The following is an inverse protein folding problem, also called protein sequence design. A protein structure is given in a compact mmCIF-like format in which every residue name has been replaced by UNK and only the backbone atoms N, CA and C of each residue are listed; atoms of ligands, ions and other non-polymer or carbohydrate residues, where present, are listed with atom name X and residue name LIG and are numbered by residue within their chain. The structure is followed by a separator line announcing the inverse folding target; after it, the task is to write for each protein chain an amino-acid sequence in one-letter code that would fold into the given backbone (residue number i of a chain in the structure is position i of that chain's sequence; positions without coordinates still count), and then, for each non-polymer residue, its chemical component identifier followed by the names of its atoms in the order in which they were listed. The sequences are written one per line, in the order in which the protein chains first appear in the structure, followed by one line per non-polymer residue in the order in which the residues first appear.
data_IF_165098304319
#
_entry.id   IF_165098304319
#
_cell.length_a   1.000
_cell.length_b   1.000
_cell.length_c   1.000
_cell.angle_alpha   90.00
_cell.angle_beta   90.00
_cell.angle_gamma   90.00
#
_symmetry.space_group_name_H-M   'P 1'
#
loop_
_entity.id
_entity.type
_entity.pdbx_description
1 polymer ?
#
# COMPACT_ATOMS: atom_id res chain seq x y z
N UNK A 1 -2.65 -14.37 7.45
CA UNK A 1 -2.91 -15.99 6.50
C UNK A 1 -2.04 -16.97 6.27
N UNK A 2 -2.13 -18.50 6.59
CA UNK A 2 -1.35 -19.29 6.22
C UNK A 2 -1.44 -19.78 4.78
N UNK A 3 0.07 -19.70 4.18
CA UNK A 3 0.10 -20.15 3.02
C UNK A 3 -0.25 -21.40 2.79
N UNK A 4 -0.78 -22.33 3.64
CA UNK A 4 -0.72 -23.82 3.21
C UNK A 4 -2.65 -23.87 2.90
N UNK A 5 -3.16 -22.78 2.86
CA UNK A 5 -4.45 -22.54 2.42
C UNK A 5 -4.54 -22.91 1.13
N UNK A 6 -3.43 -22.25 0.90
CA UNK A 6 -2.99 -21.96 -0.96
C UNK A 6 -2.41 -23.55 -1.37
N UNK A 7 -1.05 -23.31 -0.87
CA UNK A 7 -0.46 -24.40 -0.85
C UNK A 7 0.16 -25.07 -0.21
N UNK A 8 -0.97 -26.15 -0.07
CA UNK A 8 -0.48 -27.28 1.15
C UNK A 8 0.59 -27.94 1.42
N UNK A 9 1.55 -27.91 0.72
CA UNK A 9 3.08 -28.41 0.87
C UNK A 9 3.54 -27.53 2.12
N UNK A 10 3.10 -25.91 2.02
CA UNK A 10 4.17 -25.07 2.52
C UNK A 10 3.65 -24.82 3.98
N UNK A 11 3.83 -25.38 4.50
CA UNK A 11 2.86 -25.71 6.44
C UNK A 11 3.47 -24.48 6.89
N UNK A 12 4.95 -24.17 7.09
CA UNK A 12 5.16 -23.00 7.98
C UNK A 12 5.32 -21.41 8.07
N UNK A 13 4.72 -21.27 6.80
CA UNK A 13 4.66 -19.93 6.00
C UNK A 13 3.85 -19.34 6.26
N UNK A 14 3.63 -18.41 6.62
CA UNK A 14 2.49 -16.87 6.88
C UNK A 14 2.66 -15.80 6.13
N UNK A 15 1.62 -15.33 5.50
CA UNK A 15 1.45 -14.30 4.25
C UNK A 15 1.22 -13.18 5.46
N UNK A 16 1.88 -12.54 5.86
CA UNK A 16 1.80 -10.96 6.29
C UNK A 16 0.99 -9.88 5.91
N UNK A 17 1.12 -9.65 4.38
CA UNK A 17 0.40 -8.93 3.61
C UNK A 17 0.17 -8.98 2.33
N UNK A 18 -0.77 -9.02 1.62
CA UNK A 18 -0.66 -9.02 0.15
C UNK A 18 -1.12 -7.63 -0.68
N UNK A 19 0.15 -7.72 -1.40
CA UNK A 19 -0.85 -6.21 -3.14
C UNK A 19 -2.12 -6.27 -3.19
N UNK A 20 -3.30 -5.67 -3.22
CA UNK A 20 -4.41 -5.90 -3.68
C UNK A 20 -4.57 -4.92 -4.48
N UNK A 21 -4.45 -3.57 -4.99
CA UNK A 21 -4.44 -2.90 -6.11
C UNK A 21 -2.83 -1.81 -6.21
N UNK A 22 -2.55 -1.60 -7.65
CA UNK A 22 -1.43 -0.39 -7.79
C UNK A 22 -2.16 0.77 -8.74
N UNK A 23 -2.02 2.21 -8.23
CA UNK A 23 -2.81 3.00 -8.98
C UNK A 23 -1.24 3.78 -9.10
N UNK A 24 -1.28 3.68 -10.36
CA UNK A 24 -0.52 5.21 -10.87
C UNK A 24 -1.02 6.43 -11.76
N UNK A 25 -0.52 7.56 -11.51
CA UNK A 25 -1.32 8.84 -11.46
C UNK A 25 -0.34 9.90 -11.32
N UNK A 26 -0.87 11.08 -11.90
CA UNK A 26 -0.04 12.20 -12.39
C UNK A 26 -0.99 13.11 -11.36
N UNK A 27 0.10 14.39 -10.10
CA UNK A 27 -0.38 15.45 -9.95
C UNK A 27 0.11 16.43 -10.22
N UNK A 28 0.04 17.51 -10.95
CA UNK A 28 0.60 18.63 -11.87
C UNK A 28 1.36 18.01 -12.79
N UNK A 29 2.91 18.21 -12.25
CA UNK A 29 3.94 17.64 -13.53
C UNK A 29 4.68 16.43 -12.59
N UNK A 30 4.31 15.71 -11.29
CA UNK A 30 4.55 14.23 -10.80
C UNK A 30 3.92 13.36 -10.75
N UNK A 31 4.80 12.36 -11.07
CA UNK A 31 4.16 10.74 -11.12
C UNK A 31 4.02 10.38 -9.97
N UNK A 32 3.21 9.68 -9.37
CA UNK A 32 3.31 8.47 -8.41
C UNK A 32 2.63 7.27 -8.05
N UNK A 33 2.77 6.42 -7.79
CA UNK A 33 2.14 5.16 -7.55
C UNK A 33 1.65 4.88 -6.13
N UNK A 34 0.54 4.19 -6.33
CA UNK A 34 0.26 3.99 -4.50
C UNK A 34 -0.13 2.47 -4.60
N UNK A 35 0.74 2.06 -3.79
CA UNK A 35 0.39 0.52 -3.66
C UNK A 35 -0.57 0.26 -2.48
N UNK A 36 -1.38 -0.62 -2.55
CA UNK A 36 -2.46 -0.76 -1.69
C UNK A 36 -2.49 -2.16 -0.80
N UNK A 37 -2.42 -2.46 0.28
CA UNK A 37 -1.61 -3.41 0.75
C UNK A 37 -2.84 -4.01 1.77
N UNK A 38 -3.82 -5.45 1.77
CA UNK A 38 -3.99 -5.84 3.02
C UNK A 38 -3.31 -6.69 4.18
N UNK A 39 -3.13 -6.50 5.54
CA UNK A 39 -2.19 -6.73 5.86
C UNK A 39 -2.96 -7.67 6.69
N UNK A 40 -2.99 -9.16 6.95
CA UNK A 40 -3.36 -10.00 7.80
C UNK A 40 -3.28 -10.05 9.24
N UNK A 41 -1.86 -9.01 9.45
CA UNK A 41 -1.45 -8.93 11.18
C UNK A 41 -2.40 -8.18 11.86
N UNK A 42 -2.93 -7.16 11.29
CA UNK A 42 -3.72 -5.76 11.78
C UNK A 42 -5.18 -5.94 11.60
N UNK A 43 -6.14 -7.10 11.90
CA UNK A 43 -7.23 -7.57 11.25
C UNK A 43 -8.45 -6.50 12.19
N UNK A 44 -8.46 -5.64 12.60
CA UNK A 44 -8.86 -4.30 13.18
C UNK A 44 -9.12 -3.29 11.77
N UNK A 45 -7.43 -3.23 11.59
CA UNK A 45 -7.55 -2.08 10.43
C UNK A 45 -6.53 -2.68 9.43
N UNK A 46 -6.71 -3.37 8.45
CA UNK A 46 -5.82 -4.48 7.55
C UNK A 46 -5.44 -3.73 6.48
N UNK A 47 -5.68 -2.79 6.22
CA UNK A 47 -5.98 -1.72 4.20
C UNK A 47 -4.70 -0.94 4.87
N UNK A 48 -3.91 -0.70 4.39
CA UNK A 48 -2.37 0.28 4.31
C UNK A 48 -1.98 0.61 2.43
N UNK A 49 -1.63 1.82 2.67
CA UNK A 49 -1.38 1.91 1.26
C UNK A 49 -0.23 2.85 1.20
N UNK A 50 0.88 2.73 0.72
CA UNK A 50 2.27 2.79 0.66
C UNK A 50 2.28 3.90 -0.94
N UNK A 51 3.12 5.02 -0.84
CA UNK A 51 3.59 5.76 -1.97
C UNK A 51 4.96 5.70 -2.11
N UNK A 52 4.99 6.16 -4.15
CA UNK A 52 6.18 6.51 -4.57
C UNK A 52 6.00 7.09 -4.91
N UNK A 53 6.92 8.00 -5.57
CA UNK A 53 7.53 9.31 -6.18
C UNK A 53 8.53 8.94 -7.41
N UNK A 54 8.07 9.03 -8.78
CA UNK A 54 9.04 8.38 -9.67
C UNK A 54 9.70 9.83 -9.91
N UNK A 55 11.08 9.21 -9.89
CA UNK A 55 12.37 9.69 -10.26
C UNK A 55 13.25 8.88 -11.57
N UNK A 56 14.05 10.08 -11.98
CA UNK A 56 15.12 9.78 -12.68
C UNK A 56 15.89 8.34 -12.79
N UNK A 57 16.33 7.99 -11.54
CA UNK A 57 16.54 6.34 -11.63
C UNK A 57 15.51 5.81 -11.00
N UNK A 58 14.59 5.83 -11.33
CA UNK A 58 13.39 4.48 -10.10
C UNK A 58 12.25 5.27 -9.57
N UNK A 59 11.56 4.60 -8.69
CA UNK A 59 10.55 4.64 -7.84
C UNK A 59 11.02 5.12 -6.40
N UNK A 60 11.17 5.91 -6.04
CA UNK A 60 11.35 6.60 -4.35
C UNK A 60 10.41 6.41 -3.49
N UNK A 61 10.13 6.40 -2.26
CA UNK A 61 9.34 6.33 -0.98
C UNK A 61 9.31 7.49 -0.83
N UNK A 62 8.08 7.94 -0.41
CA UNK A 62 7.91 9.49 -0.05
C UNK A 62 8.05 9.72 1.62
N UNK A 63 8.92 10.95 1.71
CA UNK A 63 9.10 11.10 2.58
C UNK A 63 8.12 11.13 3.69
N UNK A 64 8.04 10.72 5.22
CA UNK A 64 6.98 11.21 6.02
C UNK A 64 5.61 10.83 5.84
N UNK A 65 5.87 10.19 4.58
CA UNK A 65 4.28 9.54 4.18
C UNK A 65 3.88 8.25 5.74
N UNK A 66 2.32 8.42 6.02
CA UNK A 66 2.39 7.87 7.38
C UNK A 66 1.74 6.52 6.79
N UNK A 67 1.82 5.68 7.68
CA UNK A 67 1.60 4.25 7.79
C UNK A 67 0.49 3.85 8.90
N UNK A 68 -0.05 4.47 8.61
CA UNK A 68 -1.72 3.86 9.09
C UNK A 68 -2.65 2.96 8.52
N UNK A 69 -3.01 1.93 9.44
CA UNK A 69 -3.92 0.95 8.65
C UNK A 69 -5.40 1.91 8.25
N UNK A 70 -5.85 1.56 7.95
CA UNK A 70 -7.17 2.01 8.00
C UNK A 70 -8.83 0.62 7.74
N UNK A 71 -9.43 0.42 8.07
CA UNK A 71 -10.77 -0.03 8.36
C UNK A 71 -11.02 -0.91 6.93
N UNK A 72 -10.92 0.03 5.66
CA UNK A 72 -11.63 -1.01 4.09
C UNK A 72 -10.58 -0.08 3.31
N UNK A 73 -10.67 -0.24 2.21
CA UNK A 73 -9.69 0.07 0.93
C UNK A 73 -10.24 1.41 0.52
N UNK A 74 -10.78 1.61 0.80
CA UNK A 74 -11.44 3.19 0.10
C UNK A 74 -10.42 3.73 0.72
N UNK A 75 -10.76 4.03 2.64
CA UNK A 75 -10.13 4.91 3.34
C UNK A 75 -8.43 4.69 3.23
N UNK A 76 -7.86 4.08 3.23
CA UNK A 76 -6.54 3.62 2.93
C UNK A 76 -6.08 4.69 1.49
N UNK A 77 -6.76 4.53 0.25
CA UNK A 77 -6.64 5.24 -1.09
C UNK A 77 -6.80 7.05 -0.64
N UNK A 78 -7.78 6.90 -0.04
CA UNK A 78 -8.07 8.53 -0.03
C UNK A 78 -7.03 9.22 1.05
N UNK A 79 -6.62 8.08 2.13
CA UNK A 79 -5.47 8.88 2.81
C UNK A 79 -4.06 9.55 2.40
N UNK A 80 -3.79 8.46 1.49
CA UNK A 80 -2.60 8.47 0.67
C UNK A 80 -2.91 9.69 -0.60
N UNK A 81 -3.88 9.47 -1.09
CA UNK A 81 -4.51 10.57 -2.26
C UNK A 81 -4.23 11.94 -1.13
N UNK A 82 -4.70 12.12 -0.30
CA UNK A 82 -5.02 13.85 0.52
C UNK A 82 -3.83 13.71 0.90
N UNK A 83 -2.59 12.64 1.26
CA UNK A 83 -1.78 13.19 1.77
C UNK A 83 -0.56 14.05 0.82
N UNK A 84 -0.47 12.71 -0.77
CA UNK A 84 0.05 13.62 -2.09
C UNK A 84 -0.20 14.93 -2.48
N UNK A 85 -1.90 15.05 -2.19
CA UNK A 85 -2.50 16.05 -2.97
C UNK A 85 -1.44 17.83 -2.31
N UNK A 86 -1.93 17.26 -0.66
CA UNK A 86 -1.59 18.65 -0.02
C UNK A 86 0.42 18.54 -0.03
N UNK A 87 1.00 17.75 -0.65
CA UNK A 87 2.45 18.14 -1.04
C UNK A 87 2.20 19.34 -2.33
N UNK A 88 1.47 20.01 -2.96
CA UNK A 88 1.30 20.35 -4.01
C UNK A 88 0.22 21.67 -3.69
#
# INVERSE_FOLDING_TARGET
MKISKIFPDFKTITVQCELRRTLEFVIGRATYRVEVLYCYSNPKSPWIAQAYSEKRDGWKCIPDFPWVGEKNEEAAIRAALSFLEDLH
#
